data_IF_408222852314
#
_entry.id   IF_408222852314
#
_cell.length_a   1.000
_cell.length_b   1.000
_cell.length_c   1.000
_cell.angle_alpha   90.00
_cell.angle_beta   90.00
_cell.angle_gamma   90.00
#
_symmetry.space_group_name_H-M   'P 1'
#
loop_
_entity.id
_entity.type
_entity.pdbx_description
1 polymer ?
#
# COMPACT_ATOMS: atom_id res chain seq x y z
N UNK A 1 -10.52 10.43 10.08
CA UNK A 1 -9.58 9.12 9.93
C UNK A 1 -8.98 9.08 8.41
N UNK A 2 -7.85 8.36 8.30
CA UNK A 2 -7.46 8.05 7.04
C UNK A 2 -7.26 6.77 6.60
N UNK A 3 -7.80 6.78 5.18
CA UNK A 3 -8.70 5.58 4.27
C UNK A 3 -7.55 4.78 3.83
N UNK A 4 -7.30 3.83 4.17
CA UNK A 4 -6.03 2.61 3.67
C UNK A 4 -6.65 1.90 2.66
N UNK A 5 -6.03 1.62 1.60
CA UNK A 5 -6.12 0.66 0.69
C UNK A 5 -4.62 -0.42 0.85
N UNK A 6 -5.50 -1.76 1.20
CA UNK A 6 -4.13 -2.86 1.13
C UNK A 6 -4.69 -3.87 -0.16
N UNK A 7 -3.52 -3.98 -0.70
CA UNK A 7 -3.10 -4.85 -2.07
C UNK A 7 -2.29 -6.36 -1.45
N UNK A 8 -2.38 -7.12 -1.17
CA UNK A 8 -1.77 -8.66 -0.60
C UNK A 8 -2.27 -9.71 -1.17
N UNK A 9 -1.92 -10.62 -1.46
CA UNK A 9 -2.29 -11.69 -1.93
C UNK A 9 -2.41 -12.62 -0.89
N UNK A 10 -1.58 -12.39 -0.26
CA UNK A 10 -1.35 -13.41 1.20
C UNK A 10 -2.72 -13.09 2.04
N UNK A 11 -4.02 -14.21 2.34
CA UNK A 11 -4.90 -13.80 2.69
C UNK A 11 -4.61 -13.69 4.14
N UNK A 12 -4.14 -15.05 4.96
CA UNK A 12 -3.86 -14.55 6.53
C UNK A 12 -3.21 -13.20 6.39
N UNK A 13 -2.03 -12.49 6.02
CA UNK A 13 -1.63 -11.38 6.19
C UNK A 13 -2.44 -10.32 5.95
N UNK A 14 -2.81 -10.24 4.99
CA UNK A 14 -3.90 -9.35 4.50
C UNK A 14 -4.95 -9.02 5.76
N UNK A 15 -5.60 -10.02 6.43
CA UNK A 15 -6.84 -10.04 7.12
C UNK A 15 -5.70 -9.56 8.29
N UNK A 16 -4.84 -10.43 9.16
CA UNK A 16 -3.98 -9.61 9.95
C UNK A 16 -4.08 -7.96 10.41
N UNK A 17 -3.04 -7.67 9.04
CA UNK A 17 -2.54 -6.15 8.75
C UNK A 17 -4.09 -5.34 8.80
N UNK A 18 -5.43 -6.24 8.41
CA UNK A 18 -6.37 -5.14 8.30
C UNK A 18 -6.82 -4.98 9.72
N UNK A 19 -6.81 -5.78 10.20
CA UNK A 19 -7.47 -5.73 11.46
C UNK A 19 -6.48 -4.78 12.44
N UNK A 20 -5.34 -5.54 12.40
CA UNK A 20 -4.45 -3.89 12.96
C UNK A 20 -4.53 -2.65 12.71
N UNK A 21 -4.57 -2.44 11.58
CA UNK A 21 -5.15 -1.14 10.96
C UNK A 21 -6.54 -0.55 11.78
N UNK A 22 -7.07 -1.87 11.20
CA UNK A 22 -8.87 -0.94 11.70
C UNK A 22 -9.18 -0.76 13.35
N UNK A 23 -8.18 -1.28 14.44
CA UNK A 23 -7.45 -0.90 15.57
C UNK A 23 -7.38 0.26 15.90
N UNK A 24 -6.50 1.05 15.46
CA UNK A 24 -6.07 2.58 15.14
C UNK A 24 -6.97 3.42 14.98
N UNK A 25 -7.37 4.65 16.18
CA UNK A 25 -8.23 5.60 16.40
C UNK A 25 -7.81 6.24 15.23
N UNK A 26 -7.15 6.59 14.15
CA UNK A 26 -6.93 7.39 13.39
C UNK A 26 -6.87 6.67 11.76
N UNK A 27 -7.06 5.50 12.00
CA UNK A 27 -7.31 4.82 10.47
C UNK A 27 -8.25 4.14 10.61
N UNK A 28 -8.45 3.74 8.43
CA UNK A 28 -9.44 3.00 8.37
C UNK A 28 -9.01 2.32 7.10
N UNK A 29 -9.44 1.20 7.35
CA UNK A 29 -9.33 0.18 5.94
C UNK A 29 -10.54 0.15 4.86
N UNK A 30 -10.23 0.70 3.93
CA UNK A 30 -11.75 1.06 3.09
C UNK A 30 -11.70 0.35 2.07
N UNK A 31 -10.71 -1.00 1.71
CA UNK A 31 -10.60 -1.67 0.38
C UNK A 31 -9.80 -2.55 0.73
N UNK A 32 -9.79 -3.70 0.25
CA UNK A 32 -8.90 -4.58 0.13
C UNK A 32 -9.33 -5.35 -1.04
N UNK A 33 -7.69 -5.78 -1.49
CA UNK A 33 -7.42 -6.39 -2.68
C UNK A 33 -6.17 -8.15 -2.27
N UNK A 34 -6.30 -9.03 -3.53
CA UNK A 34 -5.66 -10.18 -3.28
C UNK A 34 -4.97 -10.25 -4.43
N UNK A 35 -5.23 -9.24 -5.43
CA UNK A 35 -4.40 -9.50 -7.19
C UNK A 35 -5.09 -8.09 -7.68
N UNK A 36 -4.07 -7.96 -8.82
CA UNK A 36 -4.10 -6.71 -9.49
C UNK A 36 -5.50 -6.55 -10.38
N UNK A 37 -5.97 -7.30 -10.38
CA UNK A 37 -7.28 -7.28 -10.87
C UNK A 37 -8.24 -6.77 -9.93
N UNK A 38 -8.17 -7.39 -8.73
CA UNK A 38 -9.13 -6.91 -7.53
C UNK A 38 -8.51 -5.55 -7.64
N UNK A 39 -7.02 -4.96 -7.60
CA UNK A 39 -6.75 -3.54 -7.15
C UNK A 39 -7.26 -2.79 -7.69
N UNK A 40 -6.82 -2.74 -9.10
CA UNK A 40 -8.00 -1.68 -10.50
C UNK A 40 -8.95 -1.74 -10.46
N UNK A 41 -9.82 -2.32 -10.01
CA UNK A 41 -11.61 -2.28 -9.62
C UNK A 41 -11.71 -1.25 -8.59
N UNK A 42 -10.55 -2.05 -7.76
CA UNK A 42 -11.31 -1.01 -6.64
C UNK A 42 -10.52 0.23 -6.43
N UNK A 43 -9.20 0.52 -7.42
CA UNK A 43 -8.84 2.05 -7.40
C UNK A 43 -10.09 2.96 -8.37
N UNK A 44 -10.42 2.02 -9.21
CA UNK A 44 -11.10 2.82 -10.20
C UNK A 44 -12.67 3.55 -9.11
N UNK A 45 -13.23 2.27 -8.47
CA UNK A 45 -14.61 2.41 -7.81
C UNK A 45 -13.95 3.78 -6.68
N UNK A 46 -12.63 4.00 -6.35
CA UNK A 46 -12.70 4.41 -4.71
C UNK A 46 -11.11 5.28 -4.52
N UNK A 47 -10.89 5.68 -5.92
CA UNK A 47 -9.59 6.31 -6.02
C UNK A 47 -9.48 7.45 -5.21
N UNK A 48 -11.06 8.62 -4.91
CA UNK A 48 -10.40 9.70 -3.99
C UNK A 48 -10.86 9.30 -2.71
N UNK A 49 -11.33 8.17 -2.59
CA UNK A 49 -11.53 7.84 -1.08
C UNK A 49 -10.26 7.28 -0.34
N UNK A 50 -9.59 7.19 -0.96
CA UNK A 50 -8.04 6.45 -0.26
C UNK A 50 -6.76 7.36 -0.16
N UNK A 51 -6.35 7.88 0.92
CA UNK A 51 -5.66 8.65 1.93
C UNK A 51 -4.04 8.15 1.43
N UNK A 52 -4.00 6.53 1.10
CA UNK A 52 -2.76 5.80 1.41
C UNK A 52 -2.68 4.53 1.33
N UNK A 53 -1.97 3.70 0.00
CA UNK A 53 -1.88 2.38 -0.46
C UNK A 53 -0.86 2.10 0.07
N UNK A 54 -0.96 0.55 0.76
CA UNK A 54 -0.22 -0.28 1.16
C UNK A 54 0.29 -1.27 0.29
N UNK A 55 1.06 -1.38 -0.61
CA UNK A 55 1.09 -2.24 -2.21
C UNK A 55 2.18 -3.85 -1.69
N UNK A 56 1.76 -4.72 -1.46
CA UNK A 56 3.03 -5.72 -1.87
C UNK A 56 3.24 -6.11 -2.91
N UNK A 57 4.40 -6.48 -3.57
CA UNK A 57 5.46 -6.51 -5.12
C UNK A 57 4.78 -7.98 -5.61
N UNK A 58 4.50 -9.29 -4.64
CA UNK A 58 4.31 -9.99 -5.28
C UNK A 58 2.91 -10.82 -5.57
N UNK A 59 2.31 -10.55 -6.38
CA UNK A 59 0.90 -11.32 -6.94
C UNK A 59 0.81 -12.32 -7.76
N UNK A 60 -0.03 -12.44 -7.80
CA UNK A 60 -0.91 -13.80 -8.25
C UNK A 60 -0.67 -13.41 -9.72
N UNK A 61 -1.27 -12.57 -10.44
CA UNK A 61 -1.37 -11.80 -11.27
C UNK A 61 -0.24 -10.79 -12.48
N UNK A 62 0.78 -10.63 -11.39
CA UNK A 62 1.53 -9.58 -12.05
C UNK A 62 2.66 -9.03 -10.42
N UNK A 63 3.05 -8.21 -11.10
CA UNK A 63 4.07 -7.04 -9.63
C UNK A 63 3.31 -6.02 -9.28
N UNK A 64 3.52 -5.55 -7.88
CA UNK A 64 2.42 -4.86 -7.43
C UNK A 64 2.91 -3.17 -7.82
N UNK A 65 4.35 -3.01 -8.48
CA UNK A 65 4.49 -1.54 -9.18
C UNK A 65 3.70 -1.30 -10.23
N UNK A 66 2.99 -2.15 -11.15
CA UNK A 66 1.56 -2.04 -11.87
C UNK A 66 0.94 -0.99 -11.78
N UNK A 67 0.52 -1.24 -10.24
CA UNK A 67 -0.42 -0.99 -9.90
C UNK A 67 -0.18 0.73 -9.55
N UNK A 68 1.11 0.56 -8.66
CA UNK A 68 1.64 2.30 -8.85
C UNK A 68 1.89 3.01 -10.10
N UNK A 69 2.52 2.59 -11.11
CA UNK A 69 2.24 2.99 -12.17
C UNK A 69 1.44 3.57 -13.38
N UNK A 70 -0.19 2.69 -12.92
CA UNK A 70 -1.54 3.25 -12.90
C UNK A 70 -2.18 4.17 -12.81
N UNK A 71 -1.57 4.44 -11.06
CA UNK A 71 -2.24 5.18 -10.22
C UNK A 71 -1.83 7.01 -10.43
N UNK A 72 -0.13 6.79 -10.77
CA UNK A 72 0.82 7.93 -11.07
C UNK A 72 0.12 8.69 -12.49
N UNK A 73 -0.05 7.28 -13.78
CA UNK A 73 -0.47 7.54 -14.99
C UNK A 73 -1.96 8.35 -15.27
N UNK A 74 -2.40 7.75 -14.01
CA UNK A 74 -4.10 8.83 -13.64
C UNK A 74 -3.93 10.12 -12.67
N UNK A 75 -2.65 10.92 -12.66
CA UNK A 75 -2.49 11.39 -11.77
C UNK A 75 -2.72 11.69 -10.58
N UNK A 76 -2.79 10.24 -9.71
CA UNK A 76 -2.95 10.63 -8.37
C UNK A 76 -1.69 11.18 -7.87
N UNK A 77 -1.77 11.05 -6.64
CA UNK A 77 -0.18 11.47 -5.69
C UNK A 77 -0.62 10.81 -4.48
N UNK A 78 -1.00 9.50 -4.28
CA UNK A 78 -1.63 9.12 -3.04
C UNK A 78 -0.64 8.49 -2.73
N UNK A 79 -0.20 8.87 -1.37
CA UNK A 79 0.93 7.86 -0.82
C UNK A 79 0.92 6.46 -0.96
N UNK A 80 2.17 5.98 -0.93
CA UNK A 80 2.16 4.42 -1.59
C UNK A 80 3.51 3.46 -0.61
N UNK A 81 3.27 2.86 0.26
CA UNK A 81 3.85 2.01 1.26
C UNK A 81 4.11 0.58 0.58
N UNK A 82 5.27 0.78 0.07
CA UNK A 82 5.69 -0.82 -0.18
C UNK A 82 5.95 -1.44 1.06
N UNK A 83 4.88 -3.08 1.31
CA UNK A 83 4.99 -3.46 2.43
C UNK A 83 5.20 -5.29 1.42
N UNK A 84 6.41 -5.55 1.39
CA UNK A 84 7.12 -7.09 0.53
C UNK A 84 8.06 -7.75 1.71
N UNK A 85 8.11 -9.16 1.57
CA UNK A 85 8.88 -10.21 1.59
C UNK A 85 10.28 -10.16 0.79
N UNK A 86 9.96 -9.71 -0.29
CA UNK A 86 10.94 -9.37 -1.64
C UNK A 86 12.11 -8.54 -1.01
N UNK A 87 13.48 -9.20 -1.33
CA UNK A 87 14.84 -8.41 -1.05
C UNK A 87 15.72 -8.56 -2.31
N UNK A 88 16.56 -7.43 -1.59
CA UNK A 88 17.74 -7.08 -2.72
C UNK A 88 18.51 -5.58 -2.83
N UNK A 89 19.45 -5.32 -3.00
CA UNK A 89 20.16 -4.04 -2.59
C UNK A 89 19.62 -2.90 -3.02
N UNK A 90 18.60 -3.31 -4.23
CA UNK A 90 18.56 -2.30 -5.54
C UNK A 90 16.83 -2.00 -4.85
N UNK A 91 16.27 -3.04 -4.39
CA UNK A 91 14.54 -2.63 -3.88
C UNK A 91 14.36 -1.80 -4.23
N UNK A 92 14.77 -0.62 -2.83
CA UNK A 92 13.96 0.32 -2.61
C UNK A 92 14.21 1.59 -3.25
N UNK A 93 15.54 1.50 -4.04
CA UNK A 93 15.44 2.42 -5.48
C UNK A 93 14.28 2.12 -6.27
N UNK A 94 14.59 1.07 -6.86
CA UNK A 94 13.63 0.65 -7.78
C UNK A 94 12.14 0.93 -7.70
N UNK A 95 11.23 0.43 -6.54
CA UNK A 95 10.21 1.07 -6.48
C UNK A 95 10.08 2.62 -6.10
N UNK A 96 10.96 2.91 -5.84
CA UNK A 96 11.06 4.45 -5.61
C UNK A 96 10.50 5.37 -7.46
N UNK A 97 11.80 4.43 -8.09
CA UNK A 97 11.58 5.26 -9.75
C UNK A 97 10.36 4.69 -9.98
N UNK A 98 9.73 3.83 -9.84
CA UNK A 98 8.43 3.84 -9.87
C UNK A 98 7.01 4.08 -9.16
N UNK A 99 7.40 5.38 -8.54
CA UNK A 99 6.09 6.11 -7.68
C UNK A 99 6.09 5.67 -6.34
N UNK A 100 6.46 4.90 -5.74
CA UNK A 100 6.25 4.39 -4.62
C UNK A 100 6.80 5.74 -3.33
N UNK A 101 6.72 5.76 -2.30
CA UNK A 101 7.15 6.39 -1.21
C UNK A 101 8.12 5.71 -0.52
N UNK A 102 7.65 4.88 0.22
CA UNK A 102 8.29 3.92 1.05
C UNK A 102 8.23 2.57 0.63
N UNK A 103 9.50 1.80 1.05
CA UNK A 103 9.85 0.39 1.03
C UNK A 103 9.85 -0.30 2.83
N UNK A 104 9.35 -0.86 3.37
CA UNK A 104 9.37 -1.88 3.96
C UNK A 104 9.66 -3.99 3.88
N UNK A 105 10.32 -4.31 4.70
CA UNK A 105 10.15 -5.58 4.87
C UNK A 105 8.85 -5.86 5.95
N UNK A 106 8.44 -7.30 5.19
CA UNK A 106 7.40 -7.58 6.08
C UNK A 106 7.53 -8.33 7.62
N UNK A 107 8.94 -8.24 7.94
CA UNK A 107 9.37 -8.24 8.94
C UNK A 107 9.59 -7.53 9.90
N UNK A 108 9.66 -6.18 9.87
CA UNK A 108 9.56 -4.99 10.28
C UNK A 108 8.72 -5.34 11.04
N UNK A 109 8.83 -4.43 12.46
CA UNK A 109 7.63 -4.60 13.85
C UNK A 109 6.59 -3.64 13.17
N UNK A 110 5.30 -3.64 14.13
CA UNK A 110 4.37 -3.59 14.31
C UNK A 110 4.48 -1.78 14.10
N UNK A 111 5.30 -1.72 15.01
CA UNK A 111 5.52 -0.20 15.76
C UNK A 111 6.42 0.77 14.22
N UNK A 112 7.25 0.08 13.96
CA UNK A 112 7.63 0.33 12.25
C UNK A 112 6.82 0.57 11.18
N UNK A 113 5.90 -0.46 11.06
CA UNK A 113 4.77 0.04 10.03
C UNK A 113 3.91 0.83 9.99
N UNK A 114 3.59 0.65 11.25
CA UNK A 114 2.47 2.12 11.86
C UNK A 114 3.06 3.76 11.93
N UNK A 115 4.14 3.79 11.90
CA UNK A 115 5.13 4.76 11.85
C UNK A 115 5.51 5.64 10.77
N UNK A 116 5.66 4.55 9.68
CA UNK A 116 5.83 4.11 8.35
C UNK A 116 4.36 5.38 7.57
N UNK A 117 3.11 4.57 7.96
CA UNK A 117 1.90 4.98 7.66
C UNK A 117 1.84 6.66 7.84
N UNK A 118 2.06 6.42 9.05
CA UNK A 118 1.82 7.87 9.64
C UNK A 118 2.64 9.08 9.39
N UNK A 119 4.25 8.37 8.91
CA UNK A 119 5.03 9.61 8.33
C UNK A 119 4.49 10.31 6.78
N UNK A 120 3.91 9.09 6.00
CA UNK A 120 3.28 9.43 4.64
C UNK A 120 2.27 10.27 4.61
N UNK A 121 1.32 9.73 5.60
CA UNK A 121 -0.08 10.25 6.08
C UNK A 121 0.40 11.92 6.41
N UNK A 122 1.31 12.57 7.06
CA UNK A 122 1.48 13.84 7.57
C UNK A 122 2.27 14.08 6.09
N UNK A 123 3.11 14.07 5.42
CA UNK A 123 3.62 14.33 4.37
C UNK A 123 2.66 14.91 2.89
N UNK A 124 1.43 14.30 3.26
CA UNK A 124 0.09 14.83 2.33
C UNK A 124 -0.68 16.10 3.03
N UNK A 125 -0.33 16.94 1.35
CA UNK A 125 -0.74 18.13 2.15
C UNK A 125 -2.64 18.27 1.03
N UNK A 126 -3.66 18.45 1.87
CA UNK A 126 -4.30 18.70 1.23
C UNK A 126 -4.83 20.18 0.26
#
# INVERSE_FOLDING_TARGET
MARVFLLEDHTWFRKAFADLLGRQPDLEVVAEAGSLAEARREAAEKAEEIDLAVVDLLLPDGVGTELIRDLRADGSEVPVLVLTAARGPDLRAWVRSMGADELLSKDASVDEMLAAIRVLLRGRRA
#
